data_IF_945800668872
#
_entry.id   IF_945800668872
#
_cell.length_a   1.000
_cell.length_b   1.000
_cell.length_c   1.000
_cell.angle_alpha   90.00
_cell.angle_beta   90.00
_cell.angle_gamma   90.00
#
_symmetry.space_group_name_H-M   'P 1'
#
loop_
_entity.id
_entity.type
_entity.pdbx_description
1 polymer ?
#
# COMPACT_ATOMS: atom_id res chain seq x y z
N UNK A 1 5.11 13.09 2.50
CA UNK A 1 5.57 13.19 1.09
C UNK A 1 4.63 12.18 0.64
N UNK A 2 3.15 12.39 0.19
CA UNK A 2 2.15 10.97 -0.66
C UNK A 2 2.85 10.34 -1.46
N UNK A 3 3.25 9.41 -1.63
CA UNK A 3 3.90 8.72 -2.97
C UNK A 3 2.55 8.60 -3.42
N UNK A 4 2.77 8.22 -5.20
CA UNK A 4 1.52 8.02 -6.01
C UNK A 4 1.31 6.59 -6.14
N UNK A 5 1.08 6.12 -5.10
CA UNK A 5 0.85 4.68 -4.57
C UNK A 5 -0.34 4.00 -5.66
N UNK A 6 -1.18 5.36 -6.18
CA UNK A 6 -1.79 4.55 -7.00
C UNK A 6 -2.00 4.72 -8.78
N UNK A 7 -2.63 3.83 -9.72
CA UNK A 7 -2.44 4.34 -10.97
C UNK A 7 -4.11 4.24 -11.40
N UNK A 8 -4.02 4.90 -12.07
CA UNK A 8 -5.55 4.52 -13.78
C UNK A 8 -4.97 4.40 -14.93
N UNK A 9 -5.55 3.89 -15.75
CA UNK A 9 -5.45 3.64 -17.10
C UNK A 9 -6.63 4.73 -17.82
N UNK A 10 -5.74 5.86 -18.64
CA UNK A 10 -6.63 6.65 -19.18
C UNK A 10 -7.09 5.89 -20.79
N UNK A 11 -8.21 5.93 -21.15
CA UNK A 11 -8.97 5.40 -22.38
C UNK A 11 -9.34 6.16 -23.21
N UNK A 12 -9.23 7.20 -23.17
CA UNK A 12 -9.99 8.46 -24.18
C UNK A 12 -9.23 8.84 -24.93
N UNK A 13 -8.45 8.08 -25.27
CA UNK A 13 -7.37 8.26 -26.27
C UNK A 13 -7.04 7.28 -26.65
N UNK A 14 -6.54 6.90 -28.18
CA UNK A 14 -5.81 5.66 -29.11
C UNK A 14 -5.12 5.21 -28.27
N UNK A 15 -4.06 5.72 -27.39
CA UNK A 15 -3.25 5.28 -26.86
C UNK A 15 -3.52 5.08 -25.32
N UNK A 16 -3.42 4.04 -24.43
CA UNK A 16 -3.75 3.81 -22.72
C UNK A 16 -2.69 4.40 -22.30
N UNK A 17 -3.03 5.75 -22.07
CA UNK A 17 -1.73 5.97 -20.68
C UNK A 17 -1.87 6.06 -19.19
N UNK A 18 -0.95 5.13 -18.87
CA UNK A 18 -0.96 5.14 -17.25
C UNK A 18 -0.89 6.60 -16.58
N UNK A 19 -2.17 6.59 -15.56
CA UNK A 19 -1.44 8.22 -14.93
C UNK A 19 -1.49 7.64 -12.97
N UNK A 20 -0.76 8.41 -12.59
CA UNK A 20 -0.29 7.87 -11.27
C UNK A 20 -1.19 8.98 -10.15
N UNK A 21 -1.43 8.28 -9.20
CA UNK A 21 -2.47 9.30 -8.15
C UNK A 21 -1.88 8.94 -6.76
N UNK A 22 -2.12 10.13 -5.96
CA UNK A 22 -1.75 10.30 -4.42
C UNK A 22 -2.84 9.38 -3.56
N UNK A 23 -3.87 9.46 -4.08
CA UNK A 23 -5.52 8.33 -3.98
C UNK A 23 -5.91 7.64 -4.43
N UNK A 24 -6.76 6.89 -3.74
CA UNK A 24 -7.68 6.12 -4.54
C UNK A 24 -8.83 6.60 -5.23
N UNK A 25 -9.36 6.97 -4.71
CA UNK A 25 -10.35 8.31 -4.78
C UNK A 25 -9.76 9.17 -6.30
N UNK A 26 -8.65 9.58 -6.40
CA UNK A 26 -8.32 10.15 -7.45
C UNK A 26 -8.71 8.91 -8.52
N UNK A 27 -8.14 8.17 -8.59
CA UNK A 27 -7.55 6.80 -9.36
C UNK A 27 -8.72 6.38 -9.99
N UNK A 28 -9.95 6.10 -8.92
CA UNK A 28 -11.19 5.35 -9.77
C UNK A 28 -11.72 6.85 -10.72
N UNK A 29 -11.67 8.20 -9.61
CA UNK A 29 -12.39 8.94 -10.50
C UNK A 29 -11.98 9.72 -12.05
N UNK A 30 -10.49 9.44 -12.06
CA UNK A 30 -9.89 9.42 -13.51
C UNK A 30 -9.87 8.02 -14.35
N UNK A 31 -10.24 7.13 -13.98
CA UNK A 31 -10.27 5.74 -14.59
C UNK A 31 -11.43 5.94 -14.86
N UNK A 32 -13.11 6.29 -14.52
CA UNK A 32 -14.00 6.81 -14.58
C UNK A 32 -14.53 7.70 -15.78
N UNK A 33 -13.53 8.69 -15.68
CA UNK A 33 -13.60 10.19 -16.61
C UNK A 33 -13.31 9.42 -18.05
N UNK A 34 -11.83 8.53 -17.76
CA UNK A 34 -11.55 8.20 -19.28
C UNK A 34 -12.50 7.43 -19.73
N UNK A 35 -13.31 6.40 -19.20
CA UNK A 35 -14.00 5.72 -19.41
C UNK A 35 -15.42 6.28 -20.15
N UNK A 36 -15.92 7.35 -19.42
CA UNK A 36 -16.45 7.82 -20.14
C UNK A 36 -16.45 8.88 -21.12
N UNK A 37 -16.10 9.43 -21.18
CA UNK A 37 -14.67 10.10 -22.27
C UNK A 37 -14.88 9.61 -24.12
N UNK A 38 -14.02 8.48 -23.57
CA UNK A 38 -14.37 6.92 -24.77
C UNK A 38 -15.57 6.49 -24.73
N UNK A 39 -16.55 6.21 -24.45
CA UNK A 39 -18.16 6.05 -24.17
C UNK A 39 -18.86 6.92 -24.97
N UNK A 40 -18.38 8.38 -24.38
CA UNK A 40 -19.18 9.50 -25.08
C UNK A 40 -19.00 9.82 -26.45
N UNK A 41 -17.48 9.65 -26.91
CA UNK A 41 -16.96 9.71 -28.29
C UNK A 41 -17.43 8.46 -29.20
N UNK A 42 -17.19 6.67 -28.77
CA UNK A 42 -18.03 5.66 -29.18
C UNK A 42 -19.40 6.36 -30.25
N UNK A 43 -20.47 6.86 -28.57
CA UNK A 43 -21.51 7.05 -28.93
C UNK A 43 -22.00 8.11 -30.12
N UNK A 44 -20.98 9.16 -30.49
CA UNK A 44 -20.72 9.87 -31.76
C UNK A 44 -20.49 9.48 -32.72
N UNK A 45 -19.37 8.48 -32.91
CA UNK A 45 -18.72 7.72 -34.19
C UNK A 45 -20.09 6.74 -34.10
N UNK A 46 -20.86 6.44 -33.20
CA UNK A 46 -21.67 4.85 -33.35
C UNK A 46 -20.77 3.92 -33.73
N UNK A 47 -19.59 3.51 -32.89
CA UNK A 47 -18.55 2.66 -32.75
C UNK A 47 -18.71 1.59 -31.74
N UNK A 48 -19.39 1.70 -30.77
CA UNK A 48 -19.62 1.04 -29.76
C UNK A 48 -18.90 -0.78 -29.21
N UNK A 49 -18.70 -0.99 -30.62
CA UNK A 49 -18.18 -2.18 -30.96
C UNK A 49 -16.57 -2.58 -30.55
N UNK A 50 -15.79 -1.38 -31.27
CA UNK A 50 -14.64 -1.16 -31.22
C UNK A 50 -14.22 -0.43 -29.38
N UNK A 51 -15.30 0.53 -29.07
CA UNK A 51 -15.33 0.39 -27.61
C UNK A 51 -14.89 -0.73 -26.49
N UNK A 52 -16.51 -1.32 -27.03
CA UNK A 52 -16.38 -2.65 -25.92
C UNK A 52 -15.09 -3.64 -26.07
N UNK A 53 -14.39 -3.31 -27.47
CA UNK A 53 -13.14 -4.65 -27.48
C UNK A 53 -11.71 -4.08 -27.50
N UNK A 54 -12.06 -2.66 -27.27
CA UNK A 54 -10.18 -2.07 -27.66
C UNK A 54 -10.16 -1.08 -26.00
N UNK A 55 -11.11 -0.44 -25.75
CA UNK A 55 -10.99 0.71 -24.84
C UNK A 55 -11.48 0.17 -23.46
N UNK A 56 -12.60 -0.08 -23.16
CA UNK A 56 -13.49 -0.41 -22.42
C UNK A 56 -12.45 -1.82 -21.35
N UNK A 57 -11.69 -2.70 -22.15
CA UNK A 57 -11.23 -3.80 -21.00
C UNK A 57 -10.20 -3.29 -20.22
N UNK A 58 -9.42 -2.22 -20.87
CA UNK A 58 -8.70 -1.45 -20.40
C UNK A 58 -8.82 -0.64 -19.67
N UNK A 59 -9.61 0.60 -18.96
CA UNK A 59 -10.32 1.12 -18.43
C UNK A 59 -10.02 0.43 -16.99
N UNK A 60 -8.62 0.44 -16.40
CA UNK A 60 -8.16 0.22 -14.86
C UNK A 60 -7.98 1.06 -14.02
N UNK A 61 -7.55 0.60 -12.89
CA UNK A 61 -7.29 1.12 -11.53
C UNK A 61 -6.61 0.38 -10.56
N UNK A 62 -5.73 0.65 -10.19
CA UNK A 62 -5.10 -0.08 -9.31
C UNK A 62 -3.53 0.65 -8.02
N UNK A 63 -3.01 -0.35 -7.18
CA UNK A 63 -2.29 0.07 -6.40
C UNK A 63 -0.91 -0.37 -7.42
N UNK A 64 -0.22 0.54 -6.83
CA UNK A 64 1.34 0.33 -7.48
C UNK A 64 2.28 -0.46 -6.05
N UNK A 65 2.55 -1.37 -6.12
CA UNK A 65 3.29 -2.65 -5.31
C UNK A 65 4.64 -2.23 -4.94
N UNK A 66 5.08 -1.59 -5.85
CA UNK A 66 6.97 -1.08 -5.56
C UNK A 66 7.27 -0.27 -7.18
N UNK A 67 8.24 0.32 -6.94
CA UNK A 67 8.73 1.06 -8.23
C UNK A 67 10.05 1.30 -8.20
N UNK A 68 10.83 1.61 -9.28
CA UNK A 68 12.25 1.83 -9.15
C UNK A 68 12.43 3.63 -9.06
N UNK A 69 13.36 4.07 -7.79
CA UNK A 69 13.30 5.35 -7.77
C UNK A 69 15.28 5.59 -7.71
N UNK A 70 15.78 6.62 -8.41
CA UNK A 70 16.98 6.90 -8.32
C UNK A 70 16.80 8.42 -7.66
N UNK A 71 17.43 8.78 -6.45
CA UNK A 71 18.37 10.11 -6.26
C UNK A 71 18.62 10.85 -6.89
N UNK A 72 18.48 12.03 -6.97
CA UNK A 72 19.41 13.19 -7.38
C UNK A 72 20.32 13.84 -6.47
N UNK A 73 21.56 13.62 -6.57
CA UNK A 73 22.23 14.74 -5.83
C UNK A 73 23.33 15.39 -5.84
N UNK A 74 23.86 16.79 -5.68
CA UNK A 74 25.05 17.46 -6.49
C UNK A 74 26.01 16.22 -6.14
N UNK A 75 27.25 17.04 -7.56
CA UNK A 75 28.59 16.37 -7.01
C UNK A 75 29.22 16.77 -5.98
N UNK A 76 29.83 15.91 -6.48
CA UNK A 76 31.44 16.04 -5.24
C UNK A 76 32.32 16.93 -5.79
N UNK A 77 33.42 17.15 -4.49
CA UNK A 77 34.30 18.36 -4.97
C UNK A 77 35.35 17.75 -6.15
N UNK A 78 35.42 16.48 -5.64
CA UNK A 78 35.86 15.53 -6.70
C UNK A 78 35.98 15.26 -8.15
N UNK A 79 34.23 15.19 -7.76
CA UNK A 79 33.64 14.95 -9.33
C UNK A 79 33.74 15.90 -10.33
N UNK A 80 33.43 17.14 -9.36
CA UNK A 80 33.92 18.52 -10.53
C UNK A 80 34.55 19.33 -11.05
N UNK A 81 36.01 18.44 -9.72
CA UNK A 81 36.97 18.26 -10.60
C UNK A 81 37.50 17.85 -12.03
N UNK A 82 36.69 17.10 -12.01
CA UNK A 82 36.90 15.84 -13.11
C UNK A 82 36.34 16.32 -14.43
N UNK A 83 37.39 16.30 -15.71
CA UNK A 83 36.99 16.24 -17.03
C UNK A 83 35.33 15.40 -17.83
N UNK A 84 35.12 14.29 -16.45
CA UNK A 84 34.19 13.28 -16.98
C UNK A 84 32.86 13.89 -16.73
N UNK A 85 32.67 14.57 -16.25
CA UNK A 85 31.65 15.66 -15.68
C UNK A 85 30.92 16.32 -16.56
N UNK A 86 31.71 17.04 -17.31
CA UNK A 86 31.75 18.49 -18.27
C UNK A 86 31.14 19.58 -17.44
N UNK A 87 30.13 19.84 -17.74
CA UNK A 87 29.18 21.15 -17.40
C UNK A 87 27.82 20.77 -16.35
N UNK A 88 27.81 19.21 -16.43
CA UNK A 88 26.59 18.76 -15.53
C UNK A 88 26.80 19.00 -13.91
N UNK A 89 26.16 19.44 -13.18
CA UNK A 89 26.17 19.83 -12.11
C UNK A 89 25.13 18.80 -10.69
N UNK A 90 24.30 18.13 -11.38
CA UNK A 90 24.11 17.05 -10.76
C UNK A 90 24.28 15.38 -11.32
N UNK A 91 24.22 14.26 -10.09
CA UNK A 91 24.45 12.97 -10.82
C UNK A 91 23.07 12.20 -10.55
N UNK A 92 22.49 11.52 -11.36
CA UNK A 92 21.88 10.73 -10.89
C UNK A 92 21.90 9.15 -10.36
N UNK A 93 21.89 9.06 -9.10
CA UNK A 93 22.40 8.01 -8.48
C UNK A 93 21.67 6.52 -9.01
N UNK A 94 22.34 5.17 -9.00
CA UNK A 94 21.29 4.27 -9.52
C UNK A 94 20.05 3.96 -9.01
N UNK A 95 19.30 3.22 -9.72
CA UNK A 95 17.70 3.34 -9.17
C UNK A 95 18.23 2.11 -7.79
N UNK A 96 16.94 2.04 -7.21
CA UNK A 96 17.01 1.30 -5.93
C UNK A 96 15.16 1.29 -6.25
N UNK A 97 15.07 -0.12 -5.80
CA UNK A 97 13.34 -0.38 -5.95
C UNK A 97 12.90 -0.12 -4.25
N UNK A 98 11.55 0.43 -4.52
CA UNK A 98 11.45 1.04 -3.13
C UNK A 98 9.35 0.40 -3.36
N UNK A 99 9.51 -0.33 -2.47
CA UNK A 99 7.67 -1.33 -2.07
C UNK A 99 7.44 -0.48 -1.43
N UNK A 100 5.68 0.05 -2.52
CA UNK A 100 4.63 0.38 -2.00
C UNK A 100 3.91 -0.63 -0.84
N UNK A 101 4.51 -1.77 -0.20
CA UNK A 101 3.70 -2.77 0.63
C UNK A 101 3.46 -1.90 1.80
N UNK A 102 2.41 -1.57 2.46
CA UNK A 102 1.89 -0.91 4.02
C UNK A 102 1.75 -2.11 4.86
N UNK A 103 2.50 -3.23 4.87
CA UNK A 103 3.11 -3.87 5.80
C UNK A 103 4.24 -3.52 6.63
N UNK A 104 3.57 -3.49 7.59
CA UNK A 104 4.94 -3.33 8.57
C UNK A 104 5.65 -4.44 9.45
N UNK A 105 6.51 -4.23 9.04
CA UNK A 105 7.63 -5.41 9.75
C UNK A 105 7.53 -5.14 10.93
N UNK A 106 7.00 -6.38 12.23
CA UNK A 106 7.00 -6.32 13.87
C UNK A 106 8.84 -6.08 13.91
N UNK A 107 9.71 -6.51 13.34
CA UNK A 107 11.19 -5.53 13.20
C UNK A 107 11.36 -4.43 13.20
N UNK A 108 10.72 -3.58 12.37
CA UNK A 108 11.05 -1.82 12.35
C UNK A 108 9.82 -1.15 13.47
N UNK A 109 8.65 -1.89 13.69
CA UNK A 109 7.33 -1.55 14.19
C UNK A 109 6.52 -2.02 14.90
N UNK A 110 5.91 -1.95 16.30
CA UNK A 110 5.04 -2.32 16.73
C UNK A 110 3.69 -2.25 16.98
N UNK A 111 2.44 -2.55 16.50
CA UNK A 111 1.48 -1.05 17.20
C UNK A 111 1.61 -0.97 18.43
N UNK A 112 1.05 -0.04 19.02
CA UNK A 112 0.98 0.05 20.24
C UNK A 112 -0.10 -0.72 20.93
N UNK A 113 0.10 -1.39 22.14
CA UNK A 113 -0.38 -2.38 22.70
C UNK A 113 -1.28 -1.42 24.17
N UNK A 114 -2.72 -2.69 23.94
CA UNK A 114 -3.01 -2.07 24.61
C UNK A 114 -4.11 -2.99 25.78
N UNK A 115 -4.44 -2.96 26.97
CA UNK A 115 -5.14 -3.37 27.91
C UNK A 115 -6.66 -4.24 27.87
N UNK A 116 -6.76 -5.37 27.87
CA UNK A 116 -8.55 -5.74 27.94
C UNK A 116 -8.34 -6.73 28.90
N UNK A 117 -9.34 -6.49 29.54
CA UNK A 117 -10.24 -7.65 30.16
C UNK A 117 -11.56 -8.29 28.80
N UNK A 118 -11.30 -9.50 29.10
CA UNK A 118 -12.34 -9.65 27.59
C UNK A 118 -13.49 -9.22 26.98
N UNK A 119 -13.72 -8.30 27.71
CA UNK A 119 -14.93 -7.61 26.73
C UNK A 119 -14.49 -6.02 25.96
N UNK A 120 -13.32 -6.37 25.67
CA UNK A 120 -13.09 -4.77 24.87
C UNK A 120 -12.00 -5.45 23.82
N UNK A 121 -12.17 -6.24 22.96
CA UNK A 121 -11.51 -6.93 21.78
C UNK A 121 -12.14 -6.24 20.59
N UNK A 122 -12.32 -4.59 20.61
CA UNK A 122 -12.72 -4.06 19.88
C UNK A 122 -12.31 -3.49 18.21
N UNK A 123 -13.31 -3.87 17.54
CA UNK A 123 -13.13 -3.87 15.70
C UNK A 123 -11.99 -2.60 15.30
N UNK A 124 -12.47 -1.55 16.28
CA UNK A 124 -11.39 -0.65 15.97
C UNK A 124 -9.78 -0.83 15.79
N UNK A 125 -9.74 -1.81 16.93
CA UNK A 125 -7.96 -1.61 17.37
C UNK A 125 -7.41 -3.12 16.58
N UNK A 126 -8.45 -3.73 15.57
CA UNK A 126 -7.80 -4.72 15.18
C UNK A 126 -7.05 -4.16 13.42
N UNK A 127 -6.13 -5.84 13.49
CA UNK A 127 -4.82 -5.35 12.78
C UNK A 127 -4.82 -6.87 11.99
N UNK A 128 -4.86 -6.71 10.38
CA UNK A 128 -4.50 -7.39 9.60
C UNK A 128 -2.76 -7.95 9.87
N UNK A 129 -3.08 -9.18 9.72
CA UNK A 129 -1.88 -9.75 10.45
C UNK A 129 -1.22 -10.68 9.26
N UNK A 130 0.61 -11.04 9.22
CA UNK A 130 1.03 -12.01 8.37
C UNK A 130 1.56 -12.66 9.49
N UNK A 131 0.97 -14.08 9.68
CA UNK A 131 1.40 -14.95 10.93
C UNK A 131 1.26 -16.48 10.43
N UNK A 132 1.95 -17.35 11.71
CA UNK A 132 2.57 -18.75 11.78
C UNK A 132 2.14 -18.89 12.99
N UNK A 133 1.83 -20.14 12.90
CA UNK A 133 1.10 -21.48 14.19
C UNK A 133 2.17 -22.11 14.80
N UNK A 134 2.87 -23.02 13.54
CA UNK A 134 3.75 -23.79 13.25
C UNK A 134 5.37 -23.91 13.29
N UNK A 135 5.79 -22.35 12.52
CA UNK A 135 6.69 -22.18 11.42
C UNK A 135 6.73 -21.90 10.20
N UNK A 136 5.80 -23.47 9.57
CA UNK A 136 5.87 -24.36 8.44
C UNK A 136 5.30 -23.42 7.50
N UNK A 137 3.77 -23.45 7.96
CA UNK A 137 2.87 -22.70 7.00
C UNK A 137 2.17 -20.60 7.53
N UNK A 138 2.43 -20.22 6.46
CA UNK A 138 1.81 -18.90 6.41
C UNK A 138 0.73 -18.77 6.35
N UNK A 139 -0.05 -17.76 7.25
CA UNK A 139 -1.59 -16.89 6.67
C UNK A 139 -2.02 -15.54 6.91
N UNK A 140 -2.36 -15.09 6.51
CA UNK A 140 -2.99 -13.47 6.50
C UNK A 140 -4.35 -13.75 6.79
N UNK A 141 -4.02 -13.01 8.72
CA UNK A 141 -5.56 -12.94 9.46
C UNK A 141 -5.70 -12.18 9.83
N UNK A 142 -6.64 -11.64 10.89
CA UNK A 142 -7.04 -10.86 11.79
C UNK A 142 -6.60 -10.82 13.36
N UNK A 143 -6.11 -10.30 13.93
CA UNK A 143 -5.70 -9.84 15.20
C UNK A 143 -5.07 -8.61 16.03
N UNK A 144 -4.84 -8.78 17.31
CA UNK A 144 -5.16 -7.98 18.00
C UNK A 144 -3.15 -7.81 18.84
N UNK A 145 -2.69 -6.67 18.95
CA UNK A 145 -1.46 -6.73 19.89
C UNK A 145 -2.08 -6.17 21.63
N UNK A 146 -1.78 -7.02 22.47
CA UNK A 146 -2.51 -6.42 23.30
C UNK A 146 -1.81 -7.20 24.44
N UNK A 147 -2.19 -6.40 25.95
CA UNK A 147 -1.61 -7.27 27.19
C UNK A 147 -2.71 -7.29 27.81
N UNK A 148 -2.39 -8.92 27.83
CA UNK A 148 -3.29 -9.76 29.07
C UNK A 148 -3.09 -10.45 30.06
N UNK A 149 -2.38 -12.05 29.87
CA UNK A 149 -1.97 -12.61 31.04
C UNK A 149 -0.44 -12.93 31.08
N UNK A 150 0.39 -12.60 29.87
CA UNK A 150 1.67 -13.13 29.74
C UNK A 150 2.19 -12.26 30.71
N UNK A 151 3.76 -12.40 31.88
CA UNK A 151 4.25 -11.81 32.42
C UNK A 151 5.99 -12.25 32.16
N UNK A 152 6.73 -10.80 32.12
CA UNK A 152 8.05 -11.40 32.17
C UNK A 152 8.51 -11.97 33.89
N UNK A 153 9.67 -12.22 33.55
CA UNK A 153 10.52 -12.98 35.08
C UNK A 153 10.13 -12.11 36.41
N UNK A 154 10.08 -10.76 36.11
CA UNK A 154 9.69 -10.03 37.27
C UNK A 154 8.25 -9.67 37.28
N UNK A 155 7.20 -10.18 36.72
CA UNK A 155 5.92 -10.52 36.90
C UNK A 155 5.39 -8.72 36.16
N UNK A 156 5.97 -8.11 35.23
CA UNK A 156 5.53 -7.27 34.42
C UNK A 156 4.86 -7.81 33.13
N UNK A 157 3.76 -7.44 32.79
CA UNK A 157 2.70 -8.15 31.34
C UNK A 157 3.64 -7.32 30.03
N UNK A 158 3.74 -8.51 29.17
CA UNK A 158 4.55 -8.76 27.98
C UNK A 158 3.27 -8.71 26.86
N UNK A 159 3.13 -7.69 26.52
CA UNK A 159 2.48 -7.95 24.79
C UNK A 159 2.71 -8.46 23.86
N UNK A 160 1.42 -9.46 23.13
CA UNK A 160 1.45 -10.58 22.27
C UNK A 160 0.55 -10.27 21.51
N UNK A 161 0.75 -11.21 19.98
CA UNK A 161 -0.27 -11.33 19.36
C UNK A 161 -0.92 -12.41 19.84
N UNK A 162 -2.49 -11.71 19.62
CA UNK A 162 -3.69 -12.73 19.41
C UNK A 162 -4.69 -12.67 18.20
N UNK A 163 -4.79 -14.11 17.83
CA UNK A 163 -5.93 -14.14 16.28
C UNK A 163 -6.99 -14.39 16.98
N UNK A 164 -7.97 -13.65 16.15
CA UNK A 164 -9.45 -12.86 16.28
C UNK A 164 -10.01 -14.46 16.40
N UNK A 165 -9.92 -15.44 15.50
CA UNK A 165 -10.73 -16.86 15.35
C UNK A 165 -10.43 -17.70 16.56
N UNK A 166 -9.56 -17.29 16.91
CA UNK A 166 -8.37 -18.70 18.60
C UNK A 166 -8.59 -17.54 19.13
N UNK A 167 -9.11 -17.71 20.32
CA UNK A 167 -9.40 -16.63 21.45
C UNK A 167 -8.10 -17.04 22.25
N UNK A 168 -7.35 -17.65 22.47
CA UNK A 168 -6.32 -18.39 23.42
C UNK A 168 -5.12 -18.71 22.60
N UNK A 169 -4.73 -18.65 21.53
CA UNK A 169 -3.59 -18.91 20.91
C UNK A 169 -2.56 -17.66 20.64
N UNK A 170 -1.43 -17.63 21.45
CA UNK A 170 -0.75 -16.46 20.50
C UNK A 170 0.33 -17.01 19.25
N UNK A 171 0.22 -16.26 18.13
CA UNK A 171 0.90 -16.41 17.05
C UNK A 171 1.91 -15.53 16.79
N UNK A 172 2.80 -16.03 15.68
CA UNK A 172 3.94 -15.50 16.01
C UNK A 172 4.20 -14.61 14.42
N UNK A 173 3.73 -13.42 14.38
CA UNK A 173 3.87 -12.40 13.14
C UNK A 173 5.01 -11.93 12.82
N UNK A 174 4.83 -11.76 11.94
CA UNK A 174 5.98 -10.91 10.65
C UNK A 174 5.50 -9.66 10.38
N UNK A 175 4.63 -9.38 9.95
CA UNK A 175 3.96 -7.81 9.68
C UNK A 175 3.01 -7.73 9.80
N UNK A 176 2.25 -6.23 9.85
CA UNK A 176 0.99 -6.13 10.10
C UNK A 176 0.80 -4.79 9.08
N UNK A 177 -0.94 -4.52 8.98
CA UNK A 177 -1.11 -3.20 8.91
C UNK A 177 -2.84 -2.87 9.96
N UNK A 178 -2.22 -1.60 9.70
CA UNK A 178 -4.07 -1.12 10.60
C UNK A 178 -5.48 -1.26 9.46
N UNK A 179 -5.96 -1.67 10.37
CA UNK A 179 -7.34 -1.60 9.33
C UNK A 179 -8.19 -0.20 8.67
N UNK A 180 -8.55 -0.08 7.75
CA UNK A 180 -8.86 0.92 7.27
C UNK A 180 -10.28 1.69 7.95
N UNK A 181 -9.82 2.99 8.39
CA UNK A 181 -11.03 3.63 8.56
C UNK A 181 -12.69 2.87 8.36
N UNK A 182 -13.23 2.71 8.94
CA UNK A 182 -14.90 2.70 8.41
C UNK A 182 -15.33 4.25 7.36
N UNK A 183 -15.89 3.79 6.36
CA UNK A 183 -16.19 5.18 5.63
C UNK A 183 -17.72 5.79 6.81
N UNK A 184 -17.21 7.35 6.63
CA UNK A 184 -17.84 8.23 7.07
C UNK A 184 -19.06 7.88 6.77
N UNK A 185 -20.19 7.52 7.72
CA UNK A 185 -22.00 8.13 7.17
C UNK A 185 -22.15 9.22 6.88
N UNK A 186 -22.43 9.65 5.47
CA UNK A 186 -22.93 10.91 5.26
C UNK A 186 -23.92 11.08 5.67
N UNK A 187 -24.44 12.29 6.69
CA UNK A 187 -25.70 12.17 7.17
C UNK A 187 -26.05 13.75 6.31
#
# INVERSE_FOLDING_TARGET
MNEDKYFSVDVSNDIHILNLHETLEQAKQSCLNGATEAYEFADDMDDHESYEAYDLPYAVYGVVLGRAKSDIRPLTDEERESELFGEVEQVIEPPTLVENNSWISVKDRLPEPFYTSEQYRMPANRHLIYYTEDEEYWFIGFGWYLYDSKEDEKGDLIPYWELEDSFFDEVTVTHWQPLPQPPKEEK
#
